data_IF_829022421543
#
_entry.id   IF_829022421543
#
_cell.length_a   1.000
_cell.length_b   1.000
_cell.length_c   1.000
_cell.angle_alpha   90.00
_cell.angle_beta   90.00
_cell.angle_gamma   90.00
#
_symmetry.space_group_name_H-M   'P 1'
#
loop_
_entity.id
_entity.type
_entity.pdbx_description
1 polymer ?
#
# COMPACT_ATOMS: atom_id res chain seq x y z
N UNK A 1 -5.51 5.88 -6.89
CA UNK A 1 -5.23 4.85 -7.29
C UNK A 1 -6.46 3.76 -7.91
N UNK A 2 -5.89 3.34 -8.93
CA UNK A 2 -6.70 2.79 -10.22
C UNK A 2 -7.12 0.93 -9.74
N UNK A 3 -8.34 0.42 -9.61
CA UNK A 3 -8.17 -1.20 -9.95
C UNK A 3 -8.44 -1.52 -11.05
N UNK A 4 -7.64 -2.68 -11.51
CA UNK A 4 -7.81 -3.62 -12.41
C UNK A 4 -8.41 -5.11 -12.45
N UNK A 5 -8.85 -5.36 -13.54
CA UNK A 5 -9.31 -6.74 -13.70
C UNK A 5 -8.38 -7.57 -14.12
N UNK A 6 -7.47 -7.11 -14.07
CA UNK A 6 -5.91 -8.04 -14.54
C UNK A 6 -4.96 -7.56 -14.86
N UNK A 7 -3.27 -7.85 -14.45
CA UNK A 7 -2.30 -7.49 -15.12
C UNK A 7 -1.98 -6.95 -16.41
N UNK A 8 -2.83 -7.95 -16.91
CA UNK A 8 -2.71 -7.70 -18.99
C UNK A 8 -3.46 -6.49 -19.06
N UNK A 9 -4.80 -5.93 -18.07
CA UNK A 9 -5.08 -4.66 -18.50
C UNK A 9 -3.90 -3.57 -18.01
N UNK A 10 -3.54 -3.57 -17.29
CA UNK A 10 -2.72 -2.64 -16.57
C UNK A 10 -1.46 -2.25 -18.01
N UNK A 11 -1.09 -3.49 -18.00
CA UNK A 11 0.23 -3.23 -19.35
C UNK A 11 -0.57 -2.17 -20.76
N UNK A 12 -2.32 -2.47 -20.87
CA UNK A 12 -2.28 -2.16 -21.96
C UNK A 12 -3.24 -0.94 -21.34
N UNK A 13 -3.21 -0.30 -20.35
CA UNK A 13 -3.77 1.13 -19.47
C UNK A 13 -2.90 2.04 -19.37
N UNK A 14 -1.54 1.64 -18.96
CA UNK A 14 -0.07 2.18 -18.37
C UNK A 14 -0.03 2.58 -20.10
N UNK A 15 0.50 1.85 -21.38
CA UNK A 15 1.30 2.24 -22.41
C UNK A 15 2.43 2.23 -21.86
N UNK A 16 3.20 3.76 -22.41
CA UNK A 16 4.41 4.10 -22.28
C UNK A 16 4.76 4.53 -20.91
N UNK A 17 3.99 4.91 -20.19
CA UNK A 17 3.90 5.74 -18.83
C UNK A 17 4.76 5.01 -17.88
N UNK A 18 5.31 5.40 -17.00
CA UNK A 18 6.65 4.76 -16.46
C UNK A 18 5.38 3.86 -15.57
N UNK A 19 6.03 2.85 -14.97
CA UNK A 19 5.05 2.14 -14.03
C UNK A 19 5.48 2.32 -12.52
N UNK A 20 4.22 2.44 -11.92
CA UNK A 20 4.32 2.92 -10.08
C UNK A 20 4.09 1.26 -9.98
N UNK A 21 3.73 1.50 -8.53
CA UNK A 21 3.80 -0.11 -7.77
C UNK A 21 2.70 -0.46 -8.12
N UNK A 22 2.40 -2.15 -8.15
CA UNK A 22 1.31 -2.46 -8.09
C UNK A 22 1.04 -3.72 -7.63
N UNK A 23 -0.13 -3.85 -6.64
CA UNK A 23 -0.17 -4.66 -5.62
C UNK A 23 -1.33 -5.33 -5.97
N UNK A 24 -1.92 -6.72 -5.08
CA UNK A 24 -3.16 -7.34 -5.06
C UNK A 24 -3.95 -6.86 -4.45
N UNK A 25 -5.08 -6.74 -4.77
CA UNK A 25 -6.58 -6.52 -3.75
C UNK A 25 -6.31 -6.63 -2.26
N UNK A 26 -6.37 -7.89 -2.48
CA UNK A 26 -5.66 -8.87 -0.97
C UNK A 26 -4.33 -8.48 -0.37
N UNK A 27 -3.19 -7.40 -0.99
CA UNK A 27 -2.59 -6.84 -0.10
C UNK A 27 -3.03 -5.50 0.00
N UNK A 28 -3.87 -5.32 -0.41
CA UNK A 28 -4.37 -3.52 -0.28
C UNK A 28 -5.49 -3.73 0.66
N UNK A 29 -6.00 -4.94 1.09
CA UNK A 29 -7.41 -5.05 2.45
C UNK A 29 -6.37 -5.46 3.46
N UNK A 30 -5.18 -6.05 3.46
CA UNK A 30 -4.23 -6.38 4.67
C UNK A 30 -3.77 -5.46 4.85
N UNK A 31 -3.13 -4.51 4.30
CA UNK A 31 -2.33 -2.98 4.71
C UNK A 31 -3.66 -2.14 4.81
N UNK A 32 -4.86 -2.32 4.73
CA UNK A 32 -5.90 -1.33 5.22
C UNK A 32 -6.25 -1.42 6.40
N UNK A 33 -5.97 -3.14 6.83
CA UNK A 33 -6.64 -3.35 8.23
C UNK A 33 -5.22 -3.20 9.43
N UNK A 34 -4.03 -3.17 8.72
CA UNK A 34 -3.31 -3.07 9.35
C UNK A 34 -2.43 -1.51 9.46
N UNK A 35 -3.57 -1.06 9.03
CA UNK A 35 -3.49 1.12 8.58
C UNK A 35 -4.11 1.48 9.72
N UNK A 36 -5.73 0.74 9.82
CA UNK A 36 -7.00 1.27 10.45
C UNK A 36 -7.64 0.73 11.49
N UNK A 37 -6.99 -0.01 11.38
CA UNK A 37 -7.67 -1.26 12.69
C UNK A 37 -8.12 -0.38 14.18
N UNK A 38 -6.76 0.26 14.60
CA UNK A 38 -6.95 1.30 15.83
C UNK A 38 -7.45 2.70 15.42
N UNK A 39 -7.85 2.42 14.61
CA UNK A 39 -7.93 4.39 14.39
C UNK A 39 -8.98 5.24 15.15
N UNK A 40 -9.87 4.37 15.87
CA UNK A 40 -10.78 4.54 16.89
C UNK A 40 -10.75 4.43 18.27
N UNK A 41 -9.78 3.89 18.43
CA UNK A 41 -9.40 3.42 20.14
C UNK A 41 -9.11 5.22 20.25
N UNK A 42 -9.53 5.21 21.68
CA UNK A 42 -9.15 6.61 22.67
C UNK A 42 -7.99 6.78 22.88
N UNK A 43 -6.85 6.28 22.83
CA UNK A 43 -5.55 6.57 22.70
C UNK A 43 -4.88 6.33 21.40
N UNK A 44 -5.52 6.69 20.70
CA UNK A 44 -5.08 6.40 18.91
C UNK A 44 -3.89 7.92 18.85
N UNK A 45 -3.29 7.88 18.56
CA UNK A 45 -2.25 8.88 17.92
C UNK A 45 -1.60 8.56 16.22
N UNK A 46 -1.19 9.90 15.60
CA UNK A 46 -0.44 9.86 14.22
C UNK A 46 0.85 9.00 14.54
N UNK A 47 0.37 8.26 13.79
CA UNK A 47 2.02 6.52 13.71
C UNK A 47 3.43 7.43 13.57
N UNK A 48 3.87 7.45 13.89
CA UNK A 48 5.24 7.86 13.42
C UNK A 48 6.18 7.17 12.13
N UNK A 49 6.94 7.79 11.45
CA UNK A 49 7.62 7.29 10.01
C UNK A 49 8.00 5.72 10.62
N UNK A 50 8.65 5.63 11.42
CA UNK A 50 9.03 4.22 11.72
C UNK A 50 8.21 3.14 12.12
N UNK A 51 7.20 3.85 12.53
CA UNK A 51 5.84 2.48 12.89
C UNK A 51 4.82 2.56 11.33
N UNK A 52 5.06 3.39 10.67
CA UNK A 52 4.23 3.48 9.35
C UNK A 52 5.15 2.08 8.43
N UNK A 53 6.47 2.39 8.05
CA UNK A 53 7.55 1.45 7.83
C UNK A 53 7.61 0.43 8.12
N UNK A 54 7.45 -0.06 9.73
CA UNK A 54 7.03 -1.16 9.73
C UNK A 54 5.44 -1.95 9.47
N UNK A 55 4.87 -1.15 9.53
CA UNK A 55 3.66 -1.85 8.63
C UNK A 55 3.62 -2.34 7.13
N UNK A 56 4.32 -1.14 6.44
CA UNK A 56 4.66 -1.87 4.65
C UNK A 56 5.76 -2.77 4.91
N UNK A 57 6.29 -3.09 5.72
CA UNK A 57 6.96 -4.49 5.53
C UNK A 57 6.83 -5.62 5.91
N UNK A 58 5.83 -5.32 6.99
CA UNK A 58 5.15 -6.26 7.62
C UNK A 58 4.14 -6.65 6.63
N UNK A 59 3.24 -6.13 6.07
CA UNK A 59 2.86 -6.26 4.37
C UNK A 59 3.29 -6.24 3.34
N UNK A 60 4.66 -6.61 3.15
CA UNK A 60 5.46 -7.23 2.51
C UNK A 60 5.81 -5.85 1.11
N UNK A 61 5.53 -5.15 2.08
CA UNK A 61 5.42 -3.63 0.72
C UNK A 61 7.03 -3.14 1.00
N UNK A 62 8.09 -3.65 0.78
CA UNK A 62 9.85 -3.67 0.88
C UNK A 62 10.12 -2.58 -0.08
N UNK A 63 9.71 -2.25 -1.44
CA UNK A 63 10.52 -2.15 -2.57
C UNK A 63 10.91 -0.31 -2.14
N UNK A 64 12.09 0.22 -3.12
CA UNK A 64 11.76 1.38 -2.55
C UNK A 64 11.09 2.41 -3.16
N UNK A 65 9.82 1.71 -3.82
CA UNK A 65 8.51 2.89 -3.83
C UNK A 65 7.65 3.15 -2.61
N UNK A 66 7.79 1.81 -1.44
CA UNK A 66 7.48 2.03 -0.19
C UNK A 66 8.11 2.46 0.79
N UNK A 67 9.36 3.22 0.60
CA UNK A 67 9.94 3.69 1.83
C UNK A 67 9.23 5.08 2.38
N UNK A 68 9.30 4.94 3.34
CA UNK A 68 8.19 6.92 3.71
C UNK A 68 9.27 7.75 3.84
N UNK A 69 9.47 9.03 3.49
CA UNK A 69 10.29 10.21 3.50
C UNK A 69 10.47 10.05 4.94
#
# INVERSE_FOLDING_TARGET
>A
MNLFRSEEHIARWRGEREPGATISVSRLSRLAHAWWSDRLQPDWRPRTRDEGQAILERVGLTSDFWQLP
#
